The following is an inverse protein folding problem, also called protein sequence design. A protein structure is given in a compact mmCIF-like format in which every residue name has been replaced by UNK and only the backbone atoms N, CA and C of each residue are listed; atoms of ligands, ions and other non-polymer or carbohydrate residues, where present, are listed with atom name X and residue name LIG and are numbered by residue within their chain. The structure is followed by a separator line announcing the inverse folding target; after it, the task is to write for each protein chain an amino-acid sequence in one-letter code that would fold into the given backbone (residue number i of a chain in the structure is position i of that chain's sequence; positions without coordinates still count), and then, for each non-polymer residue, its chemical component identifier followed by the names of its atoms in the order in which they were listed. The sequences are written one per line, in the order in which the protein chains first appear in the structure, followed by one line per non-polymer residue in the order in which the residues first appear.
data_IF_985426666997
#
_entry.id   IF_985426666997
#
_cell.length_a   1.000
_cell.length_b   1.000
_cell.length_c   1.000
_cell.angle_alpha   90.00
_cell.angle_beta   90.00
_cell.angle_gamma   90.00
#
_symmetry.space_group_name_H-M   'P 1'
#
loop_
_entity.id
_entity.type
_entity.pdbx_description
1 polymer ?
#
# COMPACT_ATOMS: atom_id res chain seq x y z
N UNK A 1 -1.86 41.99 22.22
CA UNK A 1 -0.78 41.97 21.00
C UNK A 1 -1.13 40.11 20.79
N UNK A 2 -1.95 39.39 19.68
CA UNK A 2 -2.21 38.31 19.38
C UNK A 2 -1.48 38.34 17.36
N UNK A 3 -0.59 37.46 17.52
CA UNK A 3 -0.05 37.06 16.27
C UNK A 3 0.43 35.66 16.30
N UNK A 4 -0.21 34.52 15.47
CA UNK A 4 0.11 33.70 15.54
C UNK A 4 1.58 32.77 15.78
N UNK A 5 1.93 31.77 16.49
CA UNK A 5 3.21 30.95 15.65
C UNK A 5 2.45 30.31 14.80
N UNK A 6 2.91 30.46 13.25
CA UNK A 6 2.92 29.72 12.67
C UNK A 6 3.44 28.47 13.17
N UNK A 7 3.10 27.34 13.83
CA UNK A 7 3.45 25.83 13.71
C UNK A 7 2.94 25.00 12.35
N UNK A 8 4.30 25.61 11.44
CA UNK A 8 4.38 24.46 10.53
C UNK A 8 4.87 23.16 11.21
N UNK A 9 3.90 22.17 11.75
CA UNK A 9 4.62 20.68 11.85
C UNK A 9 5.16 20.53 10.69
N UNK A 10 6.51 20.20 10.14
CA UNK A 10 6.54 19.77 9.23
C UNK A 10 6.18 17.90 8.88
N UNK A 11 4.97 18.09 7.92
CA UNK A 11 4.93 16.49 7.72
C UNK A 11 5.60 16.18 6.94
N UNK A 12 6.68 15.90 7.40
CA UNK A 12 8.57 15.44 6.85
C UNK A 12 7.83 13.63 6.10
N UNK A 13 7.32 13.42 5.12
CA UNK A 13 7.84 12.24 4.29
C UNK A 13 7.54 12.55 3.22
N UNK A 14 8.81 13.44 2.58
CA UNK A 14 8.50 13.78 1.05
C UNK A 14 8.21 12.50 0.02
N UNK A 15 6.53 12.82 -0.71
CA UNK A 15 6.43 11.97 -1.50
C UNK A 15 8.25 11.17 -2.36
N UNK A 16 8.16 9.95 -1.96
CA UNK A 16 9.51 9.42 -2.84
C UNK A 16 8.22 8.54 -4.10
N UNK A 17 8.66 8.88 -5.04
CA UNK A 17 8.02 8.27 -6.33
C UNK A 17 8.98 7.84 -6.84
N UNK A 18 8.47 5.88 -7.01
CA UNK A 18 9.54 5.39 -7.91
C UNK A 18 10.09 6.15 -9.40
N UNK A 19 11.53 5.70 -9.10
CA UNK A 19 12.07 5.97 -10.56
C UNK A 19 11.26 6.06 -11.71
N UNK A 20 10.93 6.64 -12.96
CA UNK A 20 10.37 6.30 -14.37
C UNK A 20 11.70 5.57 -15.10
N UNK A 21 11.16 3.99 -15.32
CA UNK A 21 11.93 2.87 -16.05
C UNK A 21 11.48 3.53 -17.51
N UNK A 22 12.47 2.78 -18.69
CA UNK A 22 12.41 2.95 -19.74
C UNK A 22 12.12 1.60 -20.42
N UNK A 23 10.89 1.52 -21.15
CA UNK A 23 10.61 0.46 -21.72
C UNK A 23 9.35 -0.25 -20.91
N UNK A 24 9.08 -1.57 -21.31
CA UNK A 24 8.21 -2.44 -20.38
C UNK A 24 8.33 -3.34 -19.50
N UNK A 25 8.31 -3.10 -18.14
CA UNK A 25 8.43 -3.57 -16.78
C UNK A 25 8.08 -4.67 -17.13
N UNK A 26 8.82 -5.90 -16.61
CA UNK A 26 8.42 -7.74 -16.63
C UNK A 26 7.27 -7.40 -15.16
N UNK A 27 6.45 -7.69 -15.60
CA UNK A 27 5.11 -7.61 -14.42
C UNK A 27 4.82 -8.73 -13.60
N UNK A 28 5.15 -10.31 -14.67
CA UNK A 28 4.18 -11.55 -14.57
C UNK A 28 4.33 -12.34 -13.66
N UNK A 29 5.28 -12.03 -12.57
CA UNK A 29 5.86 -13.03 -11.29
C UNK A 29 5.71 -11.86 -10.29
N UNK A 30 5.61 -12.74 -9.04
CA UNK A 30 5.14 -11.94 -7.64
C UNK A 30 6.55 -11.92 -7.46
N UNK A 31 6.99 -10.59 -6.96
CA UNK A 31 8.46 -10.00 -6.49
C UNK A 31 8.77 -10.54 -5.01
N UNK A 32 9.60 -10.48 -4.51
CA UNK A 32 10.33 -10.65 -3.25
C UNK A 32 9.22 -10.04 -2.09
N UNK A 33 9.26 -10.78 -0.94
CA UNK A 33 8.81 -10.59 0.05
C UNK A 33 9.38 -9.77 0.79
N UNK A 34 9.22 -8.45 2.10
CA UNK A 34 9.66 -8.09 2.88
C UNK A 34 10.24 -9.15 3.41
N UNK A 35 11.81 -8.18 4.40
CA UNK A 35 12.45 -8.85 5.56
C UNK A 35 11.44 -9.54 6.73
N UNK A 36 11.78 -10.68 6.98
CA UNK A 36 11.09 -10.78 7.61
C UNK A 36 11.39 -12.05 8.98
N UNK A 37 11.35 -12.28 10.13
CA UNK A 37 12.03 -13.33 11.15
C UNK A 37 11.73 -15.00 10.26
N UNK A 38 10.76 -15.37 9.57
CA UNK A 38 10.21 -16.01 9.04
C UNK A 38 10.63 -16.63 7.55
N UNK A 39 12.25 -16.15 7.52
CA UNK A 39 12.98 -16.71 5.87
C UNK A 39 12.52 -16.33 4.99
N UNK A 40 12.43 -17.55 4.20
CA UNK A 40 12.58 -17.82 2.93
C UNK A 40 10.90 -18.25 2.84
N UNK A 41 10.20 -18.59 3.95
CA UNK A 41 9.14 -19.10 3.71
C UNK A 41 7.51 -18.61 3.11
N UNK A 42 7.88 -17.47 2.84
CA UNK A 42 6.84 -16.52 1.78
C UNK A 42 7.78 -15.89 0.83
N UNK A 43 8.64 -17.12 0.18
CA UNK A 43 9.32 -16.80 -1.23
C UNK A 43 11.24 -15.55 -0.60
N UNK A 44 11.99 -15.26 -1.23
CA UNK A 44 12.94 -14.59 -1.40
C UNK A 44 12.94 -13.26 -0.48
N UNK A 45 13.09 -12.90 0.81
CA UNK A 45 12.79 -11.60 1.14
C UNK A 45 14.20 -10.88 1.16
N UNK A 46 13.38 -9.64 1.08
CA UNK A 46 14.61 -7.67 0.34
C UNK A 46 14.14 -7.16 1.05
N UNK A 47 14.96 -6.01 1.50
CA UNK A 47 14.57 -4.66 1.31
C UNK A 47 13.58 -3.77 0.55
N UNK A 48 13.97 -4.46 -1.14
CA UNK A 48 13.66 -3.84 -2.04
C UNK A 48 12.06 -5.12 -1.89
N UNK A 49 11.04 -4.61 -1.50
CA UNK A 49 10.19 -4.91 -1.54
C UNK A 49 8.73 -4.51 -1.37
N UNK A 50 9.13 -3.57 -2.16
CA UNK A 50 7.35 -1.93 -2.03
C UNK A 50 7.09 -2.38 -3.77
N UNK A 51 6.21 -3.96 -3.57
CA UNK A 51 5.72 -4.04 -4.98
C UNK A 51 4.43 -3.70 -4.69
N UNK A 52 3.41 -4.11 -5.74
CA UNK A 52 1.54 -3.89 -5.83
C UNK A 52 1.22 -5.23 -6.96
N UNK A 53 0.91 -5.65 -6.93
CA UNK A 53 -0.05 -7.15 -7.47
C UNK A 53 -1.35 -6.70 -7.70
N UNK A 54 -1.51 -6.25 -9.12
CA UNK A 54 -3.15 -5.96 -9.89
C UNK A 54 -3.83 -7.42 -10.70
N UNK A 55 -4.57 -7.84 -10.59
CA UNK A 55 -5.34 -8.90 -10.73
C UNK A 55 -7.00 -8.60 -11.28
N UNK A 56 -7.22 -8.89 -12.52
CA UNK A 56 -8.75 -8.25 -13.21
C UNK A 56 -8.72 -9.60 -14.38
N UNK A 57 -9.80 -9.17 -14.57
CA UNK A 57 -10.38 -10.14 -15.62
C UNK A 57 -10.79 -9.53 -17.31
N UNK A 58 -10.79 -8.23 -17.11
CA UNK A 58 -10.80 -7.09 -18.17
C UNK A 58 -10.02 -6.00 -17.68
N UNK A 59 -9.76 -5.39 -18.77
CA UNK A 59 -8.82 -4.21 -18.77
C UNK A 59 -9.80 -2.72 -18.95
N UNK A 60 -10.97 -2.93 -19.11
CA UNK A 60 -12.03 -2.12 -19.91
C UNK A 60 -13.35 -2.24 -18.69
N UNK A 61 -13.85 -1.72 -18.09
CA UNK A 61 -15.14 -1.42 -17.46
C UNK A 61 -15.63 -0.69 -16.40
N UNK A 62 -14.41 -0.04 -15.78
CA UNK A 62 -14.70 0.82 -14.72
C UNK A 62 -15.72 0.01 -12.84
N UNK A 63 -14.79 -1.30 -13.02
CA UNK A 63 -15.64 -2.01 -12.04
C UNK A 63 -14.50 -1.69 -10.34
N UNK A 64 -15.41 -2.07 -9.66
CA UNK A 64 -14.82 -1.77 -8.36
C UNK A 64 -13.78 -2.45 -7.61
N UNK A 65 -12.98 -1.45 -7.02
CA UNK A 65 -11.85 -2.31 -6.61
C UNK A 65 -11.43 -2.81 -5.49
N UNK A 66 -10.97 -3.27 -4.75
CA UNK A 66 -10.67 -4.20 -3.43
C UNK A 66 -9.10 -4.00 -3.35
N UNK A 67 -8.90 -3.30 -2.55
CA UNK A 67 -7.25 -3.39 -2.14
C UNK A 67 -7.21 -3.97 -1.13
N UNK A 68 -6.12 -5.02 -0.78
CA UNK A 68 -5.68 -5.98 0.47
C UNK A 68 -4.69 -5.59 1.02
N UNK A 69 -4.82 -5.29 2.67
CA UNK A 69 -3.78 -5.19 3.54
C UNK A 69 -3.36 -6.68 4.31
N UNK A 70 -2.17 -7.64 4.12
CA UNK A 70 -2.45 -8.90 4.59
C UNK A 70 -1.92 -8.72 5.93
N UNK A 71 -2.40 -9.89 6.85
CA UNK A 71 -2.05 -10.08 8.23
C UNK A 71 -0.43 -9.61 8.51
N UNK A 72 0.06 -10.80 9.73
CA UNK A 72 0.95 -11.03 10.02
C UNK A 72 1.59 -10.47 11.15
N UNK A 73 1.18 -9.34 12.31
CA UNK A 73 1.33 -8.59 13.34
C UNK A 73 2.17 -7.66 13.01
N UNK A 74 2.01 -7.40 11.81
CA UNK A 74 3.33 -5.88 11.51
C UNK A 74 4.64 -6.81 11.02
N UNK A 75 5.25 -7.67 10.99
CA UNK A 75 6.53 -8.54 11.19
C UNK A 75 6.88 -9.65 10.41
N UNK A 76 5.42 -10.14 9.78
CA UNK A 76 5.42 -11.06 9.08
C UNK A 76 4.37 -11.18 8.10
N UNK A 77 4.34 -12.34 6.88
CA UNK A 77 3.39 -12.35 5.76
C UNK A 77 4.23 -11.69 5.10
N UNK A 78 3.06 -11.58 3.09
CA UNK A 78 3.48 -10.81 1.92
C UNK A 78 2.19 -10.91 1.41
N UNK A 79 2.30 -9.98 0.47
CA UNK A 79 1.09 -9.61 -1.22
C UNK A 79 1.22 -10.65 -2.03
N UNK A 80 2.05 -11.38 -1.79
CA UNK A 80 2.27 -12.37 -3.11
C UNK A 80 0.98 -12.93 -3.16
N UNK A 81 0.78 -13.40 -4.89
CA UNK A 81 -0.42 -14.86 -5.30
C UNK A 81 -0.42 -15.61 -4.23
N UNK A 82 1.01 -16.14 -4.26
CA UNK A 82 1.01 -17.87 -3.72
C UNK A 82 0.06 -17.99 -2.28
N UNK A 83 0.44 -16.73 -1.51
CA UNK A 83 -0.25 -16.31 -0.62
C UNK A 83 -1.63 -15.10 -0.04
N UNK A 84 -1.49 -14.50 -0.62
CA UNK A 84 -2.96 -13.63 -0.66
C UNK A 84 -3.36 -13.37 -2.16
N UNK A 85 -3.43 -14.67 -2.86
CA UNK A 85 -4.12 -14.47 -4.05
C UNK A 85 -5.35 -14.39 -4.61
N UNK A 86 -5.58 -13.83 -5.76
CA UNK A 86 -7.02 -13.52 -5.95
C UNK A 86 -7.80 -14.31 -6.54
N UNK A 87 -7.41 -15.57 -6.50
CA UNK A 87 -8.50 -16.73 -7.25
C UNK A 87 -10.01 -16.81 -7.27
N UNK A 88 -10.63 -16.34 -5.87
CA UNK A 88 -11.86 -16.51 -5.96
C UNK A 88 -12.96 -15.03 -5.74
N UNK A 89 -11.92 -14.13 -6.29
CA UNK A 89 -12.16 -12.86 -5.86
C UNK A 89 -12.50 -12.08 -7.69
N UNK A 90 -11.00 -12.56 -8.20
CA UNK A 90 -11.33 -12.06 -9.70
C UNK A 90 -12.10 -12.78 -10.27
N UNK A 91 -12.79 -13.77 -9.77
CA UNK A 91 -14.27 -14.24 -9.94
C UNK A 91 -15.40 -13.55 -10.57
N UNK A 92 -15.41 -12.48 -10.05
CA UNK A 92 -16.63 -11.43 -10.03
C UNK A 92 -15.52 -10.17 -10.94
N UNK A 93 -16.35 -9.37 -11.71
CA UNK A 93 -16.30 -8.27 -12.46
C UNK A 93 -15.76 -7.23 -11.13
N UNK A 94 -14.38 -7.38 -10.72
CA UNK A 94 -13.63 -5.99 -9.98
C UNK A 94 -12.16 -6.36 -9.81
N UNK A 95 -11.73 -5.11 -9.61
CA UNK A 95 -9.73 -5.20 -9.80
C UNK A 95 -9.80 -5.53 -8.40
N UNK A 96 -8.85 -6.51 -8.29
CA UNK A 96 -8.17 -7.26 -6.94
C UNK A 96 -6.65 -6.06 -7.10
N UNK A 97 -6.54 -5.75 -5.79
CA UNK A 97 -5.26 -5.01 -5.70
C UNK A 97 -4.36 -5.78 -4.36
N UNK A 98 -3.31 -6.35 -4.46
CA UNK A 98 -2.51 -6.44 -2.94
C UNK A 98 -1.09 -5.61 -3.08
N UNK A 99 -0.76 -4.97 -1.90
CA UNK A 99 0.60 -4.76 -1.60
C UNK A 99 1.24 -4.65 -0.42
N UNK A 100 2.64 -5.27 -0.72
CA UNK A 100 3.32 -4.84 0.20
C UNK A 100 3.84 -3.67 1.04
N UNK A 101 4.25 -3.69 2.50
CA UNK A 101 4.67 -2.64 3.02
C UNK A 101 5.66 -3.27 4.33
N UNK A 102 6.45 -2.43 4.77
CA UNK A 102 7.52 -2.92 5.40
C UNK A 102 7.29 -3.36 6.87
N UNK A 103 7.88 -4.42 7.21
CA UNK A 103 7.44 -5.16 8.48
C UNK A 103 8.60 -5.04 9.41
N UNK A 104 8.25 -5.03 10.94
CA UNK A 104 9.21 -5.08 11.66
C UNK A 104 10.10 -3.37 11.62
N UNK A 105 10.93 -3.96 12.56
CA UNK A 105 11.95 -2.66 12.54
C UNK A 105 11.83 -1.67 11.54
N UNK A 106 12.28 -2.16 10.37
CA UNK A 106 12.12 -1.86 8.75
C UNK A 106 10.96 -0.49 8.58
N UNK A 107 9.91 -1.35 9.21
CA UNK A 107 8.72 -0.56 8.71
C UNK A 107 8.13 0.55 10.16
N UNK A 108 8.75 0.05 11.20
CA UNK A 108 7.81 0.25 12.49
C UNK A 108 9.13 1.20 13.41
N UNK A 109 10.07 0.93 12.97
CA UNK A 109 11.08 1.88 14.16
C UNK A 109 11.18 2.97 14.16
N UNK A 110 10.47 3.86 15.60
CA UNK A 110 10.65 5.22 15.74
C UNK A 110 11.33 5.44 17.06
N UNK A 111 12.37 7.03 16.97
CA UNK A 111 12.95 7.49 18.07
C UNK A 111 12.63 8.25 18.84
N UNK A 112 11.16 8.26 18.58
CA UNK A 112 10.50 9.59 19.24
C UNK A 112 10.60 10.81 18.56
N UNK A 113 11.72 11.14 17.80
CA UNK A 113 12.12 12.23 17.16
C UNK A 113 11.88 12.25 15.52
N UNK A 114 12.66 13.29 15.27
CA UNK A 114 12.52 13.40 13.80
C UNK A 114 13.18 12.49 13.11
N UNK A 115 14.34 12.22 13.69
CA UNK A 115 15.20 10.86 12.92
C UNK A 115 14.77 9.67 12.46
N UNK A 116 13.45 9.25 13.10
CA UNK A 116 12.81 8.12 13.09
C UNK A 116 11.50 8.24 13.28
N UNK A 117 10.56 9.10 12.81
CA UNK A 117 9.23 9.22 13.30
C UNK A 117 8.29 8.46 12.99
N UNK A 118 8.55 7.05 12.32
CA UNK A 118 8.11 5.99 12.69
C UNK A 118 7.13 5.98 11.82
N UNK A 119 5.96 4.45 11.60
CA UNK A 119 5.09 4.42 10.75
C UNK A 119 5.60 3.97 9.57
N UNK A 120 6.47 3.92 8.97
CA UNK A 120 6.71 3.80 7.81
C UNK A 120 6.30 2.73 6.68
N UNK A 121 5.75 1.73 7.65
CA UNK A 121 4.80 0.33 6.83
C UNK A 121 3.13 1.09 6.49
N UNK A 122 2.68 1.65 7.45
CA UNK A 122 1.68 2.55 7.37
C UNK A 122 1.77 3.70 6.19
N UNK A 123 3.07 4.33 5.67
CA UNK A 123 3.24 5.25 5.15
C UNK A 123 3.21 4.68 3.31
N UNK A 124 3.75 3.46 3.52
CA UNK A 124 3.57 2.21 2.45
C UNK A 124 2.42 2.37 1.92
N UNK A 125 1.73 1.76 2.86
CA UNK A 125 0.21 1.48 2.28
C UNK A 125 -0.46 2.66 1.93
N UNK A 126 -0.25 4.39 2.37
CA UNK A 126 -0.75 5.30 1.75
C UNK A 126 -0.17 5.44 0.76
N UNK A 127 1.07 4.77 0.26
CA UNK A 127 1.52 5.72 -1.15
C UNK A 127 0.53 4.37 -2.18
N UNK A 128 0.56 2.76 -1.40
CA UNK A 128 0.16 2.08 -2.41
C UNK A 128 -1.60 2.53 -2.40
N UNK A 129 -2.25 3.03 -1.72
CA UNK A 129 -3.42 4.01 -1.91
C UNK A 129 -3.66 4.74 -3.20
N UNK A 130 -2.10 5.54 -3.11
CA UNK A 130 -2.16 6.78 -3.77
C UNK A 130 -1.97 6.04 -5.30
N UNK A 131 -1.28 5.07 -5.47
CA UNK A 131 -0.87 4.52 -6.91
C UNK A 131 -2.14 3.84 -7.26
N UNK A 132 -3.15 3.56 -6.19
CA UNK A 132 -4.37 2.71 -6.72
C UNK A 132 -5.03 4.34 -6.97
N UNK A 133 -5.26 5.18 -7.13
CA UNK A 133 -6.18 6.29 -7.06
C UNK A 133 -6.01 6.75 -8.75
N UNK A 134 -4.43 7.13 -8.69
CA UNK A 134 -3.71 7.20 -9.92
C UNK A 134 -3.63 6.35 -11.21
N UNK A 135 -3.48 5.37 -10.93
CA UNK A 135 -3.36 4.25 -11.89
C UNK A 135 -4.66 3.06 -12.35
N UNK A 136 -5.35 2.59 -11.13
CA UNK A 136 -6.47 1.63 -11.45
C UNK A 136 -7.36 1.71 -12.81
N UNK A 137 -7.51 2.69 -12.91
CA UNK A 137 -8.64 3.15 -14.54
C UNK A 137 -7.85 2.44 -15.47
N UNK A 138 -6.49 2.45 -15.62
CA UNK A 138 -5.60 0.99 -16.90
C UNK A 138 -6.50 -0.10 -16.45
N UNK A 139 -6.42 -0.39 -15.57
CA UNK A 139 -6.42 -1.80 -14.91
C UNK A 139 -8.09 -2.11 -15.10
N UNK A 140 -8.92 -1.20 -15.87
CA UNK A 140 -10.22 -1.26 -15.81
C UNK A 140 -11.10 -1.19 -14.42
N UNK A 141 -10.42 -0.21 -13.32
CA UNK A 141 -10.92 0.19 -12.22
C UNK A 141 -11.68 0.99 -12.15
N UNK A 142 -12.82 1.47 -11.24
CA UNK A 142 -12.86 2.80 -11.25
C UNK A 142 -12.28 3.54 -9.36
N UNK A 143 -11.76 4.41 -9.93
CA UNK A 143 -10.56 4.79 -8.71
C UNK A 143 -11.82 5.25 -7.73
N UNK A 144 -13.06 5.53 -7.92
CA UNK A 144 -14.00 6.52 -7.27
C UNK A 144 -14.86 5.26 -6.32
N UNK A 145 -14.50 3.76 -6.67
CA UNK A 145 -15.23 2.75 -5.66
C UNK A 145 -14.37 1.83 -5.48
N UNK A 146 -13.36 2.40 -4.54
CA UNK A 146 -12.20 1.62 -3.74
C UNK A 146 -12.65 1.14 -1.99
N UNK A 147 -12.71 -0.33 -2.34
CA UNK A 147 -12.96 -0.64 -1.10
C UNK A 147 -11.42 -1.00 -0.21
N UNK A 148 -11.17 -0.38 0.71
CA UNK A 148 -9.67 -1.29 1.15
C UNK A 148 -10.16 -2.10 2.34
N UNK A 149 -9.74 -3.40 2.53
CA UNK A 149 -10.09 -4.90 3.36
C UNK A 149 -8.55 -5.22 3.57
N UNK A 150 -8.71 -5.99 5.02
CA UNK A 150 -7.81 -6.73 5.52
C UNK A 150 -8.09 -7.68 6.77
N UNK A 151 -7.12 -8.60 7.05
CA UNK A 151 -7.49 -9.53 7.65
C UNK A 151 -6.47 -9.22 9.36
N UNK A 152 -6.92 -9.24 10.43
CA UNK A 152 -6.04 -9.30 11.84
C UNK A 152 -5.47 -7.56 11.83
N UNK A 153 -3.88 -7.93 11.69
CA UNK A 153 -3.29 -6.28 11.75
C UNK A 153 -3.76 -5.71 10.37
N UNK A 154 -3.98 -6.48 9.12
CA UNK A 154 -4.59 -6.06 7.85
C UNK A 154 -5.97 -5.23 8.38
N UNK A 155 -7.10 -5.48 9.04
CA UNK A 155 -7.84 -4.93 9.49
C UNK A 155 -7.43 -3.60 9.98
N UNK A 156 -6.45 -3.63 10.77
CA UNK A 156 -5.78 -2.92 11.82
C UNK A 156 -5.75 -2.04 11.14
N UNK A 157 -5.26 -1.40 9.86
CA UNK A 157 -4.63 -1.10 8.90
C UNK A 157 -5.83 -0.16 8.20
N UNK A 158 -6.99 -0.89 8.09
CA UNK A 158 -8.26 -0.35 7.41
C UNK A 158 -8.55 0.54 8.66
N UNK A 159 -8.42 0.25 9.73
CA UNK A 159 -9.07 1.04 10.90
C UNK A 159 -8.08 2.39 10.85
N UNK A 160 -7.25 2.31 11.43
CA UNK A 160 -6.23 3.35 10.62
C UNK A 160 -6.02 3.92 9.77
N UNK A 161 -6.51 3.63 8.66
CA UNK A 161 -6.36 4.45 7.21
C UNK A 161 -7.82 5.13 7.36
N UNK A 162 -8.91 4.71 8.13
CA UNK A 162 -10.03 5.64 8.01
C UNK A 162 -9.98 6.55 9.23
N UNK A 163 -8.74 6.86 10.30
CA UNK A 163 -8.95 7.59 11.21
C UNK A 163 -8.19 9.10 10.29
N UNK A 164 -6.67 7.92 9.78
CA UNK A 164 -5.40 9.48 8.97
C UNK A 164 -6.07 10.06 8.11
N UNK A 165 -5.97 11.37 8.61
CA UNK A 165 -5.60 12.28 6.87
C UNK A 165 -5.31 11.97 5.89
N UNK A 166 -3.91 10.98 5.98
CA UNK A 166 -3.00 11.12 5.44
C UNK A 166 -3.98 10.24 3.44
N UNK A 167 -4.73 9.06 4.63
CA UNK A 167 -5.82 8.13 3.71
C UNK A 167 -6.75 8.96 3.11
N UNK A 168 -7.41 10.37 3.46
CA UNK A 168 -8.10 11.11 2.86
C UNK A 168 -8.44 11.23 1.85
N UNK A 169 -9.70 11.27 0.99
CA UNK A 169 -9.96 11.60 -0.27
C UNK A 169 -9.77 12.82 -0.49
N UNK A 170 -10.24 14.03 0.14
CA UNK A 170 -9.92 15.45 0.50
C UNK A 170 -8.80 16.11 0.56
N UNK A 171 -8.02 15.31 0.89
CA UNK A 171 -6.34 15.98 0.83
C UNK A 171 -5.75 15.09 0.26
N UNK A 172 -5.94 14.78 -1.30
CA UNK A 172 -5.55 14.31 -2.51
C UNK A 172 -5.91 15.70 -3.18
N UNK A 173 -5.65 16.89 -3.24
CA UNK A 173 -5.48 17.74 -4.12
C UNK A 173 -5.73 17.40 -5.88
N UNK A 174 -7.07 17.55 -6.29
CA UNK A 174 -7.53 17.35 -7.30
C UNK A 174 -8.57 18.49 -7.41
N UNK A 175 -7.93 19.89 -8.42
CA UNK A 175 -8.29 20.51 -8.97
C UNK A 175 -8.67 20.23 -10.67
#
# INVERSE_FOLDING_TARGET
MASKRRNKTQETTEKVDPEAWAGIADATKDRSSCVQPIGDFYGDPSEDCLFINVYTKKLRGKVPVIVFFHAGGWFSQTARSDTLGPHYLVDKDVVVVTANYRLGALGFLSTGDEHAVGNYGMKDQVMALRWVRDNIGEFGGDSGMVTIAGYSVGSTSVVLHMLSPMSKVEKLDIK
#
